data_IF_476869890581
#
_entry.id   IF_476869890581
#
_cell.length_a   1.000
_cell.length_b   1.000
_cell.length_c   1.000
_cell.angle_alpha   90.00
_cell.angle_beta   90.00
_cell.angle_gamma   90.00
#
_symmetry.space_group_name_H-M   'P 1'
#
loop_
_entity.id
_entity.type
_entity.pdbx_description
1 polymer ?
#
# COMPACT_ATOMS: atom_id res chain seq x y z
N UNK A 1 -12.18 11.42 1.21
CA UNK A 1 -12.82 10.39 2.19
C UNK A 1 -12.75 8.92 1.11
N UNK A 2 -11.37 8.55 1.17
CA UNK A 2 -10.91 7.09 0.50
C UNK A 2 -9.55 6.25 1.38
N UNK A 3 -10.04 6.35 2.52
CA UNK A 3 -9.02 5.99 3.70
C UNK A 3 -9.33 4.36 3.58
N UNK A 4 -8.26 3.86 3.25
CA UNK A 4 -8.43 2.21 3.48
C UNK A 4 -8.32 1.76 5.06
N UNK A 5 -9.10 1.36 5.75
CA UNK A 5 -9.35 1.77 7.18
C UNK A 5 -9.70 -0.01 7.58
N UNK A 6 -9.43 -0.75 7.09
CA UNK A 6 -9.44 -2.01 7.29
C UNK A 6 -7.89 -2.80 6.99
N UNK A 7 -7.06 -2.90 8.70
CA UNK A 7 -6.40 -3.36 8.70
C UNK A 7 -6.54 -4.85 7.73
N UNK A 8 -5.11 -5.77 7.46
CA UNK A 8 -5.10 -7.10 7.01
C UNK A 8 -5.05 -8.45 8.01
N UNK A 9 -5.71 -9.55 8.32
CA UNK A 9 -5.85 -10.08 8.75
C UNK A 9 -4.68 -10.45 9.59
N UNK A 10 -3.49 -10.32 8.93
CA UNK A 10 -2.19 -11.05 9.30
C UNK A 10 -1.72 -9.49 9.27
N UNK A 11 -1.08 -8.78 10.00
CA UNK A 11 0.70 -8.49 10.44
C UNK A 11 1.44 -8.57 9.48
N UNK A 12 2.21 -7.97 8.67
CA UNK A 12 3.30 -8.29 8.62
C UNK A 12 4.35 -8.16 9.46
N UNK A 13 4.01 -7.42 10.70
CA UNK A 13 5.00 -7.86 11.94
C UNK A 13 4.76 -8.72 13.00
N UNK A 14 3.60 -9.54 12.59
CA UNK A 14 3.31 -9.90 13.88
C UNK A 14 3.91 -11.37 14.30
N UNK A 15 3.82 -12.02 15.52
CA UNK A 15 4.50 -13.26 15.64
C UNK A 15 4.86 -14.24 14.27
N UNK A 16 3.89 -14.35 13.73
CA UNK A 16 3.75 -14.99 12.59
C UNK A 16 5.09 -14.59 11.00
N UNK A 17 5.35 -13.86 11.48
CA UNK A 17 6.49 -12.69 10.25
C UNK A 17 7.58 -12.52 10.44
N UNK A 18 7.95 -13.49 11.90
CA UNK A 18 9.54 -13.53 12.64
C UNK A 18 10.00 -14.46 12.67
N UNK A 19 9.41 -15.47 12.06
CA UNK A 19 10.29 -17.18 11.98
C UNK A 19 11.13 -17.15 10.87
N UNK A 20 12.66 -17.02 10.60
CA UNK A 20 13.64 -17.82 9.94
C UNK A 20 13.37 -19.17 9.61
N UNK A 21 12.94 -19.73 8.83
CA UNK A 21 12.53 -20.96 8.13
C UNK A 21 14.39 -21.53 7.69
N UNK A 22 15.01 -21.60 8.30
CA UNK A 22 16.26 -22.23 7.60
C UNK A 22 16.14 -23.67 7.38
N UNK A 23 15.59 -24.35 8.09
CA UNK A 23 15.01 -25.68 6.95
C UNK A 23 14.56 -25.05 6.10
N UNK A 24 13.99 -24.22 5.36
CA UNK A 24 13.50 -24.12 4.05
C UNK A 24 14.03 -23.80 2.74
N UNK A 25 14.48 -22.46 3.48
CA UNK A 25 15.03 -21.49 2.86
C UNK A 25 16.43 -21.45 3.35
N UNK A 26 17.82 -21.62 3.01
CA UNK A 26 19.04 -21.41 3.31
C UNK A 26 19.24 -20.30 3.05
N UNK A 27 18.65 -19.43 2.38
CA UNK A 27 19.02 -17.62 1.70
C UNK A 27 18.72 -17.05 3.11
N UNK A 28 17.82 -17.52 4.05
CA UNK A 28 17.73 -16.89 5.92
C UNK A 28 16.40 -15.81 5.29
N UNK A 29 15.57 -15.23 4.21
CA UNK A 29 15.36 -14.62 4.36
C UNK A 29 13.63 -14.32 5.25
N UNK A 30 13.50 -13.41 5.11
CA UNK A 30 11.86 -13.36 6.27
C UNK A 30 10.66 -13.50 5.20
N UNK A 31 10.32 -14.54 5.74
CA UNK A 31 9.22 -15.03 4.77
C UNK A 31 7.30 -14.56 5.86
N UNK A 32 6.39 -14.20 5.27
CA UNK A 32 5.47 -13.94 6.25
C UNK A 32 4.89 -15.42 6.17
N UNK A 33 5.20 -15.90 6.85
CA UNK A 33 4.35 -17.37 7.15
C UNK A 33 2.69 -17.27 7.58
N UNK A 34 2.16 -17.31 6.26
CA UNK A 34 0.81 -17.50 6.47
C UNK A 34 0.39 -18.70 6.52
N UNK A 35 1.02 -19.87 8.01
CA UNK A 35 0.69 -21.09 7.86
C UNK A 35 -0.26 -21.16 9.15
N UNK A 36 -0.62 -20.31 10.02
CA UNK A 36 -1.51 -19.64 10.83
C UNK A 36 -2.92 -19.93 10.35
N UNK A 37 -2.85 -18.81 9.20
CA UNK A 37 -4.02 -18.94 8.33
C UNK A 37 -4.44 -20.30 7.69
N UNK A 38 -5.27 -21.52 8.84
CA UNK A 38 -4.91 -23.43 8.36
C UNK A 38 -5.93 -23.07 7.04
N UNK A 39 -7.35 -22.25 6.78
CA UNK A 39 -7.93 -22.75 5.28
C UNK A 39 -7.74 -21.73 4.43
N UNK A 40 -6.65 -20.68 4.35
CA UNK A 40 -6.33 -19.64 3.72
C UNK A 40 -4.71 -19.48 3.15
N UNK A 41 -4.16 -19.70 4.03
CA UNK A 41 -2.75 -19.38 4.15
C UNK A 41 -1.61 -19.51 2.84
N UNK A 42 -2.31 -20.31 1.66
CA UNK A 42 -1.51 -20.48 0.18
C UNK A 42 -1.98 -19.50 -0.38
N UNK A 43 -3.16 -19.07 -0.50
CA UNK A 43 -4.11 -17.88 -0.87
C UNK A 43 -3.51 -16.39 -0.69
N UNK A 44 -3.12 -16.23 0.74
CA UNK A 44 -2.44 -15.46 1.31
C UNK A 44 -0.93 -14.68 1.34
N UNK A 45 -0.36 -15.75 0.86
CA UNK A 45 1.36 -16.75 0.79
C UNK A 45 1.19 -15.65 -0.45
N UNK A 46 0.24 -16.30 -1.69
CA UNK A 46 0.60 -15.70 -3.14
C UNK A 46 -0.08 -14.37 -2.87
N UNK A 47 -0.79 -13.45 -2.36
CA UNK A 47 -1.11 -12.34 -1.98
C UNK A 47 -0.01 -11.35 -2.31
N UNK A 48 0.74 -12.25 -1.23
CA UNK A 48 1.95 -11.16 -0.14
C UNK A 48 2.91 -11.19 -1.10
N UNK A 49 3.47 -12.33 -1.48
CA UNK A 49 4.27 -12.21 -3.14
C UNK A 49 3.82 -11.38 -4.48
N UNK A 50 2.36 -11.05 -4.33
CA UNK A 50 2.14 -10.49 -5.51
C UNK A 50 1.92 -8.68 -5.10
N UNK A 51 1.82 -8.68 -4.00
CA UNK A 51 2.03 -7.27 -3.62
C UNK A 51 2.53 -6.39 -4.31
N UNK A 52 3.98 -7.03 -4.36
CA UNK A 52 4.94 -5.59 -4.84
C UNK A 52 4.90 -5.23 -6.23
N UNK A 53 4.51 -6.35 -7.10
CA UNK A 53 4.38 -6.35 -8.70
C UNK A 53 3.04 -5.37 -8.80
N UNK A 54 1.90 -5.45 -8.30
CA UNK A 54 0.54 -5.00 -7.86
C UNK A 54 1.43 -3.70 -7.75
N UNK A 55 1.46 -3.34 -6.40
CA UNK A 55 1.81 -1.68 -6.43
C UNK A 55 2.76 -1.18 -7.41
N UNK A 56 3.64 -2.07 -7.69
CA UNK A 56 4.70 -1.18 -9.21
C UNK A 56 3.64 -0.90 -9.73
N UNK A 57 2.91 -1.76 -11.13
CA UNK A 57 1.44 -1.49 -12.15
C UNK A 57 0.87 -0.07 -11.13
N UNK A 58 0.46 0.08 -9.91
CA UNK A 58 -0.16 1.77 -9.48
C UNK A 58 0.35 2.36 -9.84
N UNK A 59 1.97 2.14 -9.60
CA UNK A 59 3.16 3.41 -9.74
C UNK A 59 3.19 4.20 -11.29
N UNK A 60 2.92 2.77 -11.76
CA UNK A 60 3.23 2.89 -13.58
C UNK A 60 2.20 3.53 -13.92
N UNK A 61 0.75 3.28 -13.51
CA UNK A 61 -0.89 3.79 -13.93
C UNK A 61 -0.53 5.31 -13.58
N UNK A 62 -0.22 5.65 -12.05
CA UNK A 62 -0.38 6.90 -12.25
C UNK A 62 0.94 8.02 -12.22
N UNK A 63 2.20 7.43 -13.11
CA UNK A 63 3.44 7.78 -14.09
C UNK A 63 2.23 8.06 -15.26
N UNK A 64 2.31 7.25 -16.00
CA UNK A 64 1.03 7.70 -16.82
C UNK A 64 0.17 8.80 -17.38
N UNK A 65 -0.92 8.79 -16.29
CA UNK A 65 -1.62 9.93 -15.83
C UNK A 65 -0.67 11.14 -15.32
N UNK A 66 -0.04 11.11 -14.35
CA UNK A 66 0.79 12.62 -14.39
C UNK A 66 1.66 12.83 -15.75
N UNK A 67 2.24 11.98 -16.83
CA UNK A 67 2.48 12.46 -18.12
C UNK A 67 1.24 12.60 -19.01
N UNK A 68 -0.14 12.69 -18.76
CA UNK A 68 -1.33 12.52 -19.48
C UNK A 68 -1.29 11.76 -20.81
N UNK A 69 -0.48 10.79 -20.93
CA UNK A 69 -0.76 9.41 -21.56
C UNK A 69 -2.11 8.80 -21.53
N UNK A 70 -2.21 8.92 -20.08
CA UNK A 70 -4.10 7.87 -19.61
C UNK A 70 -4.81 9.10 -18.97
N UNK A 71 -6.21 9.46 -19.36
CA UNK A 71 -7.07 10.24 -18.62
C UNK A 71 -7.74 9.43 -17.58
N UNK A 72 -7.64 9.46 -16.42
CA UNK A 72 -8.07 8.76 -15.29
C UNK A 72 -9.52 9.69 -14.42
N UNK A 73 -10.38 9.67 -14.22
CA UNK A 73 -11.21 10.78 -13.17
C UNK A 73 -10.19 10.58 -11.97
N UNK A 74 -10.41 12.17 -11.52
CA UNK A 74 -9.29 12.29 -9.98
C UNK A 74 -10.44 11.51 -8.93
N UNK A 75 -11.43 10.84 -8.81
CA UNK A 75 -11.31 10.02 -8.15
C UNK A 75 -10.30 8.65 -7.93
N UNK A 76 -10.28 8.25 -8.97
CA UNK A 76 -9.52 6.94 -9.03
C UNK A 76 -7.62 7.73 -9.12
N UNK A 77 -7.45 8.44 -9.47
CA UNK A 77 -6.18 9.42 -8.97
C UNK A 77 -6.25 8.90 -7.91
N UNK A 78 -6.59 9.59 -6.54
CA UNK A 78 -6.67 9.40 -5.41
C UNK A 78 -6.82 8.25 -4.66
N UNK A 79 -7.42 7.40 -4.95
CA UNK A 79 -7.71 5.86 -4.53
C UNK A 79 -6.01 5.33 -4.55
N UNK A 80 -5.48 5.41 -5.97
CA UNK A 80 -4.08 4.91 -6.22
C UNK A 80 -3.05 5.80 -5.65
N UNK A 81 -3.23 6.86 -5.42
CA UNK A 81 -2.29 7.38 -4.38
C UNK A 81 -2.15 7.18 -2.98
N UNK A 82 -3.44 7.18 -2.47
CA UNK A 82 -3.86 6.32 -1.09
C UNK A 82 -3.10 5.30 -0.57
N UNK A 83 -3.55 3.87 -1.91
CA UNK A 83 -2.74 2.57 -2.17
C UNK A 83 -1.25 2.64 -2.00
N UNK A 84 -0.67 3.56 -3.04
CA UNK A 84 0.58 3.80 -3.30
C UNK A 84 1.17 4.63 -2.07
N UNK A 85 0.62 5.17 -1.14
CA UNK A 85 1.50 5.85 0.00
C UNK A 85 1.50 4.95 1.12
N UNK A 86 0.45 4.24 1.39
CA UNK A 86 0.19 3.07 2.17
C UNK A 86 1.06 1.63 2.08
N UNK A 87 1.24 1.92 0.77
CA UNK A 87 2.46 0.81 0.30
C UNK A 87 4.35 1.44 0.58
N UNK A 88 4.33 2.49 1.03
CA UNK A 88 5.45 3.14 1.08
C UNK A 88 6.31 4.05 -0.27
N UNK A 89 5.66 3.74 -1.30
CA UNK A 89 5.98 4.01 -2.76
C UNK A 89 5.64 5.32 -3.22
N UNK A 90 4.69 6.40 -2.10
CA UNK A 90 4.59 7.53 -2.24
C UNK A 90 4.31 8.25 -1.26
N UNK A 91 4.90 9.36 -1.21
CA UNK A 91 5.01 10.20 -0.24
C UNK A 91 3.84 10.79 0.53
N UNK A 92 3.41 10.61 1.74
CA UNK A 92 1.73 11.69 1.77
C UNK A 92 2.01 13.10 1.27
N UNK A 93 0.68 13.28 1.39
CA UNK A 93 0.57 15.19 0.49
C UNK A 93 1.14 15.41 2.26
N UNK A 94 1.40 16.79 2.03
CA UNK A 94 1.89 17.51 3.55
C UNK A 94 0.07 17.84 3.99
N UNK A 95 0.02 18.21 5.07
CA UNK A 95 -1.02 18.94 5.60
C UNK A 95 -1.59 20.19 4.88
N UNK A 96 -2.67 20.19 4.29
CA UNK A 96 -3.22 21.46 4.14
C UNK A 96 -3.69 22.63 4.80
N UNK A 97 -3.01 23.46 5.07
CA UNK A 97 -2.84 24.40 6.21
C UNK A 97 -4.24 25.04 5.48
N UNK A 98 -4.88 25.56 5.85
CA UNK A 98 -6.32 26.20 6.39
C UNK A 98 -5.79 27.68 6.47
N UNK A 99 -6.24 28.93 5.70
CA UNK A 99 -5.76 30.16 6.29
C UNK A 99 -7.54 30.77 5.98
N UNK A 100 -7.76 31.52 7.22
CA UNK A 100 -8.74 32.34 6.85
C UNK A 100 -8.22 34.39 7.19
N UNK A 101 -8.83 34.42 5.81
CA UNK A 101 -8.48 36.33 5.37
C UNK A 101 -9.66 36.80 5.43
N UNK A 102 -9.35 36.74 6.76
CA UNK A 102 -10.73 37.85 7.19
C UNK A 102 -10.38 39.11 6.35
N UNK A 103 -11.52 39.95 5.36
CA UNK A 103 -11.17 41.12 4.87
C UNK A 103 -10.84 42.53 5.87
N UNK A 104 -10.05 43.33 5.78
CA UNK A 104 -9.51 44.41 6.26
C UNK A 104 -11.05 45.34 5.62
N UNK A 105 -11.92 46.02 6.22
CA UNK A 105 -12.85 46.95 6.27
C UNK A 105 -11.90 48.51 5.82
N UNK A 106 -12.26 49.46 4.67
CA UNK A 106 -11.95 50.49 5.01
C UNK A 106 -12.56 51.32 4.57
#
# INVERSE_FOLDING_TARGET
MNEIKQLPELEACGWDVLTKRTDVDPAGWLVADCSAAKERGSTLATLFAAAPNMSLVLEMIAADADAGVVMIPSGLRLTIDAALIKAGRKAAPEPVRHVTIAGVDR
#
